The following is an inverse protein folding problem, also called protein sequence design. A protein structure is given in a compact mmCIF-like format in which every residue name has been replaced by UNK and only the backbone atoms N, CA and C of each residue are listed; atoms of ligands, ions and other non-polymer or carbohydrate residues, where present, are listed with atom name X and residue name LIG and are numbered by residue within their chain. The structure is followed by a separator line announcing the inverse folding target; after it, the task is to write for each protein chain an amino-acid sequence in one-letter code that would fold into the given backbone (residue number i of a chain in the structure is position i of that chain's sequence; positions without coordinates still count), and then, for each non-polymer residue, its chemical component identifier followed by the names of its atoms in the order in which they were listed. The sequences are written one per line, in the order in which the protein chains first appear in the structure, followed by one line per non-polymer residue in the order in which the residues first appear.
data_IF_883349334353
#
_entry.id   IF_883349334353
#
_cell.length_a   1.000
_cell.length_b   1.000
_cell.length_c   1.000
_cell.angle_alpha   90.00
_cell.angle_beta   90.00
_cell.angle_gamma   90.00
#
_symmetry.space_group_name_H-M   'P 1'
#
loop_
_entity.id
_entity.type
_entity.pdbx_description
1 polymer ?
#
# COMPACT_ATOMS: atom_id res chain seq x y z
N UNK A 1 -10.16 14.48 -19.22
CA UNK A 1 -8.90 14.61 -18.63
C UNK A 1 -8.50 13.28 -17.55
N UNK A 2 -9.44 13.16 -16.81
CA UNK A 2 -9.53 12.15 -15.76
C UNK A 2 -8.70 10.90 -15.79
N UNK A 3 -8.73 10.08 -17.43
CA UNK A 3 -7.99 8.79 -17.53
C UNK A 3 -6.42 9.14 -17.17
N UNK A 4 -6.07 10.75 -17.85
CA UNK A 4 -4.56 11.08 -18.21
C UNK A 4 -4.19 11.28 -16.80
N UNK A 5 -5.16 12.40 -15.92
CA UNK A 5 -4.81 12.60 -14.70
C UNK A 5 -4.74 11.46 -13.49
N UNK A 6 -5.32 10.14 -14.01
CA UNK A 6 -5.10 9.35 -13.12
C UNK A 6 -3.74 8.13 -13.55
N UNK A 7 -3.26 8.02 -14.78
CA UNK A 7 -2.23 7.12 -15.13
C UNK A 7 -1.30 8.24 -14.69
N UNK A 8 -0.86 9.65 -14.45
CA UNK A 8 0.04 10.29 -14.04
C UNK A 8 0.15 10.03 -12.12
N UNK A 9 -1.38 9.95 -11.78
CA UNK A 9 -0.97 9.79 -9.84
C UNK A 9 -0.43 8.35 -9.87
N UNK A 10 -1.38 7.27 -10.32
CA UNK A 10 -0.52 5.90 -10.03
C UNK A 10 1.28 5.97 -11.01
N UNK A 11 1.27 6.55 -12.15
CA UNK A 11 2.84 6.24 -12.27
C UNK A 11 4.17 7.10 -11.10
N UNK A 12 3.46 8.34 -10.73
CA UNK A 12 3.73 8.87 -9.51
C UNK A 12 4.15 7.75 -8.33
N UNK A 13 3.33 7.27 -7.87
CA UNK A 13 2.93 6.23 -6.80
C UNK A 13 4.01 5.01 -6.99
N UNK A 14 3.99 4.56 -8.19
CA UNK A 14 4.88 3.17 -8.65
C UNK A 14 6.07 3.80 -8.48
N UNK A 15 6.24 4.86 -8.66
CA UNK A 15 7.94 5.94 -9.24
C UNK A 15 8.48 5.27 -7.55
N UNK A 16 8.18 6.22 -6.82
CA UNK A 16 8.54 6.23 -5.44
C UNK A 16 8.93 4.80 -4.59
N UNK A 17 7.63 4.29 -4.73
CA UNK A 17 7.47 2.42 -4.42
C UNK A 17 8.78 1.91 -4.72
N UNK A 18 9.27 2.26 -6.02
CA UNK A 18 10.38 1.51 -7.03
C UNK A 18 11.56 2.16 -6.10
N UNK A 19 11.97 3.44 -6.38
CA UNK A 19 12.81 3.74 -5.58
C UNK A 19 13.28 3.73 -3.66
N UNK A 20 12.09 3.36 -3.18
CA UNK A 20 11.98 2.72 -1.76
C UNK A 20 11.90 1.53 -1.63
N UNK A 21 11.93 0.40 -2.69
CA UNK A 21 11.83 -1.07 -3.07
C UNK A 21 13.16 -0.99 -2.88
N UNK A 22 13.84 -0.26 -4.00
CA UNK A 22 15.48 -0.69 -4.46
C UNK A 22 15.91 -0.19 -3.27
N UNK A 23 16.08 1.16 -2.15
CA UNK A 23 17.01 1.31 -0.92
C UNK A 23 16.87 0.01 0.23
N UNK A 24 16.25 -0.54 0.21
CA UNK A 24 15.78 -1.68 1.13
C UNK A 24 16.44 -2.70 -0.35
N UNK A 25 16.91 -3.19 -0.98
CA UNK A 25 17.05 -4.09 -1.74
C UNK A 25 16.13 -5.23 -3.10
N UNK A 26 15.18 -4.69 -2.44
CA UNK A 26 13.77 -5.23 -3.27
C UNK A 26 13.33 -4.86 -4.58
N UNK A 27 14.52 -5.39 -5.57
CA UNK A 27 14.54 -4.62 -6.63
C UNK A 27 13.04 -5.39 -7.42
N UNK A 28 12.69 -6.40 -7.27
CA UNK A 28 12.02 -7.25 -7.92
C UNK A 28 10.45 -6.73 -7.25
N UNK A 29 10.29 -6.36 -6.09
CA UNK A 29 9.28 -5.59 -5.72
C UNK A 29 8.98 -4.48 -6.34
N UNK A 30 9.89 -3.49 -6.32
CA UNK A 30 9.70 -1.95 -6.93
C UNK A 30 9.53 -2.05 -8.77
N UNK A 31 9.96 -2.98 -9.14
CA UNK A 31 9.29 -3.65 -10.64
C UNK A 31 7.97 -3.98 -10.86
N UNK A 32 7.81 -4.25 -10.18
CA UNK A 32 6.37 -5.46 -10.39
C UNK A 32 5.23 -4.75 -9.59
N UNK A 33 5.93 -3.67 -8.42
CA UNK A 33 4.41 -3.21 -8.01
C UNK A 33 3.15 -2.72 -8.56
N UNK A 34 2.21 -3.23 -7.95
CA UNK A 34 1.03 -2.23 -8.59
C UNK A 34 0.96 -2.59 -10.45
N UNK A 35 1.59 -3.33 -11.04
CA UNK A 35 1.22 -3.58 -12.25
C UNK A 35 -0.15 -4.13 -12.59
N UNK A 36 -0.85 -4.72 -11.91
CA UNK A 36 -2.39 -4.75 -11.82
C UNK A 36 -3.32 -3.07 -11.83
N UNK A 37 -3.17 -2.32 -11.56
CA UNK A 37 -3.66 -1.02 -11.83
C UNK A 37 -3.56 -0.24 -13.30
N UNK A 38 -2.39 -1.16 -14.30
CA UNK A 38 -2.84 -0.82 -15.69
C UNK A 38 -3.58 -2.12 -16.50
N UNK A 39 -4.28 -2.78 -15.94
CA UNK A 39 -5.60 -3.63 -16.47
C UNK A 39 -6.61 -2.74 -16.69
N UNK A 40 -7.57 -3.18 -18.03
CA UNK A 40 -8.63 -2.96 -17.85
C UNK A 40 -9.59 -2.34 -16.66
N UNK A 41 -9.72 -3.40 -15.74
CA UNK A 41 -10.16 -3.46 -14.37
C UNK A 41 -10.09 -2.38 -13.70
N UNK A 42 -9.15 -1.79 -13.38
CA UNK A 42 -8.66 -0.97 -12.56
C UNK A 42 -8.70 0.43 -13.50
N UNK A 43 -8.20 0.46 -14.47
CA UNK A 43 -8.05 2.04 -14.71
C UNK A 43 -9.50 2.37 -15.39
N UNK A 44 -10.67 1.63 -15.72
CA UNK A 44 -11.52 1.81 -15.85
C UNK A 44 -12.17 3.34 -14.80
N UNK A 45 -12.10 2.24 -13.61
CA UNK A 45 -12.52 2.53 -12.18
C UNK A 45 -11.79 3.88 -12.48
N UNK A 46 -10.65 3.98 -11.99
CA UNK A 46 -9.76 4.97 -11.83
C UNK A 46 -9.98 6.08 -12.84
N UNK A 47 -10.41 5.83 -14.21
CA UNK A 47 -10.69 7.03 -15.32
C UNK A 47 -11.80 7.45 -14.61
N UNK A 48 -12.94 6.72 -14.85
CA UNK A 48 -14.12 7.24 -14.04
C UNK A 48 -14.13 8.25 -12.49
N UNK A 49 -13.57 7.43 -11.40
CA UNK A 49 -13.66 8.00 -10.62
C UNK A 49 -12.17 8.82 -10.00
N UNK A 50 -11.66 9.48 -10.62
CA UNK A 50 -10.21 10.18 -10.42
C UNK A 50 -10.77 11.01 -9.35
N UNK A 51 -10.40 11.92 -8.52
CA UNK A 51 -10.45 13.36 -7.96
C UNK A 51 -9.66 14.00 -7.88
N UNK A 52 -8.19 12.86 -7.79
CA UNK A 52 -6.81 13.65 -7.38
C UNK A 52 -7.05 13.48 -5.71
N UNK A 53 -8.02 13.63 -5.11
CA UNK A 53 -7.57 14.14 -3.37
C UNK A 53 -7.61 12.47 -2.59
N UNK A 54 -8.60 11.62 -3.24
CA UNK A 54 -8.36 10.29 -2.64
C UNK A 54 -8.30 9.48 -3.95
N UNK A 55 -8.50 7.89 -3.07
CA UNK A 55 -8.19 6.83 -3.77
C UNK A 55 -9.79 6.91 -4.81
N UNK A 56 -9.83 6.53 -6.32
CA UNK A 56 -10.79 6.73 -7.34
C UNK A 56 -11.43 5.24 -6.76
N UNK A 57 -11.09 4.34 -5.77
CA UNK A 57 -11.21 2.76 -5.24
C UNK A 57 -12.65 3.45 -3.68
N UNK A 58 -12.28 4.46 -3.32
CA UNK A 58 -13.25 4.67 -2.34
C UNK A 58 -14.19 5.65 -2.65
N UNK A 59 -14.52 6.22 -3.76
CA UNK A 59 -15.19 6.38 -4.79
C UNK A 59 -16.34 5.69 -4.90
N UNK A 60 -16.13 4.84 -5.47
CA UNK A 60 -16.47 3.53 -6.00
C UNK A 60 -17.10 2.94 -5.29
N UNK A 61 -16.54 2.68 -3.87
CA UNK A 61 -17.01 2.14 -2.93
C UNK A 61 -18.40 2.54 -2.18
N UNK A 62 -18.01 4.26 -2.10
CA UNK A 62 -19.08 4.63 -1.94
C UNK A 62 -20.56 5.06 -3.14
N UNK A 63 -19.95 4.89 -4.16
CA UNK A 63 -21.28 4.68 -5.17
C UNK A 63 -22.05 4.03 -5.19
N UNK A 64 -21.43 2.51 -4.98
CA UNK A 64 -21.81 0.75 -5.35
C UNK A 64 -22.21 0.06 -4.49
N UNK A 65 -21.55 0.48 -2.81
CA UNK A 65 -21.35 -0.20 -2.04
C UNK A 65 -19.79 -1.28 -1.87
N UNK A 66 -18.99 -1.40 -3.03
CA UNK A 66 -17.77 -2.31 -2.97
C UNK A 66 -16.84 -1.43 -4.10
N UNK A 67 -15.64 -1.84 -4.16
CA UNK A 67 -14.87 -1.30 -5.30
C UNK A 67 -14.65 -2.89 -6.28
N UNK A 68 -15.08 -2.72 -7.44
CA UNK A 68 -14.87 -3.77 -8.18
C UNK A 68 -12.94 -3.65 -8.62
N UNK A 69 -12.21 -2.87 -8.43
CA UNK A 69 -10.97 -2.08 -8.86
C UNK A 69 -10.60 -2.79 -7.34
N UNK A 70 -10.76 -2.37 -6.67
CA UNK A 70 -9.68 -2.74 -5.21
C UNK A 70 -9.98 -4.19 -5.24
N UNK A 71 -11.40 -4.85 -5.33
CA UNK A 71 -11.23 -6.67 -5.49
C UNK A 71 -9.96 -7.39 -5.93
N UNK A 72 -9.82 -6.89 -7.73
CA UNK A 72 -9.12 -7.26 -8.30
C UNK A 72 -7.97 -7.19 -8.06
N UNK A 73 -7.39 -5.68 -7.35
CA UNK A 73 -6.42 -5.17 -7.26
C UNK A 73 -5.72 -5.96 -5.35
N UNK A 74 -6.22 -5.98 -5.14
CA UNK A 74 -5.96 -6.72 -3.78
C UNK A 74 -5.39 -8.65 -3.99
N UNK A 75 -6.24 -8.64 -4.74
CA UNK A 75 -6.28 -9.75 -5.11
C UNK A 75 -5.29 -9.95 -6.02
N UNK A 76 -4.45 -9.11 -6.80
CA UNK A 76 -3.16 -9.51 -7.23
C UNK A 76 -1.38 -9.25 -6.76
N UNK A 77 -1.68 -8.21 -5.98
CA UNK A 77 -0.57 -7.51 -5.36
C UNK A 77 -0.24 -8.20 -4.00
N UNK A 78 0.46 -8.64 -3.61
CA UNK A 78 0.84 -9.31 -2.64
C UNK A 78 1.20 -9.07 -1.30
N UNK A 79 1.60 -7.41 -1.34
CA UNK A 79 1.94 -6.23 -0.52
C UNK A 79 0.80 -5.86 0.34
N UNK A 80 -0.59 -6.14 -0.24
CA UNK A 80 -1.55 -5.79 0.28
C UNK A 80 -1.94 -7.16 1.35
N UNK A 81 -2.71 -6.71 2.59
CA UNK A 81 -2.20 -7.94 3.55
C UNK A 81 -3.68 -8.85 3.23
N UNK A 82 -4.90 -7.98 2.44
CA UNK A 82 -5.86 -8.84 2.22
C UNK A 82 -5.95 -9.71 0.91
N UNK A 83 -4.35 -10.08 0.46
CA UNK A 83 -4.02 -11.32 -0.56
C UNK A 83 -4.13 -11.88 0.65
N UNK A 84 -3.57 -12.00 2.05
CA UNK A 84 -3.47 -12.95 2.75
C UNK A 84 -4.26 -13.48 3.52
N UNK A 85 -5.65 -12.86 3.92
CA UNK A 85 -6.54 -13.64 3.69
C UNK A 85 -7.32 -14.54 3.64
N UNK A 86 -7.44 -15.80 4.35
CA UNK A 86 -8.26 -17.20 3.54
C UNK A 86 -9.36 -17.32 4.62
N UNK A 87 -10.24 -17.92 3.82
CA UNK A 87 -12.16 -18.10 4.05
C UNK A 87 -11.72 -20.15 4.31
N UNK A 88 -11.28 -20.11 5.60
CA UNK A 88 -11.03 -21.58 5.60
C UNK A 88 -13.11 -21.73 6.44
N UNK A 89 -12.71 -23.56 6.86
CA UNK A 89 -13.52 -23.96 7.56
C UNK A 89 -13.82 -23.24 9.43
N UNK A 90 -12.65 -23.13 9.77
CA UNK A 90 -13.01 -21.97 10.88
C UNK A 90 -13.04 -20.50 10.45
N UNK A 91 -13.18 -19.78 9.80
CA UNK A 91 -13.93 -18.74 9.48
C UNK A 91 -12.48 -17.74 8.63
N UNK A 92 -12.69 -16.74 8.74
CA UNK A 92 -12.36 -15.95 7.96
C UNK A 92 -10.49 -15.37 8.43
N UNK A 93 -9.58 -16.09 8.18
CA UNK A 93 -7.94 -15.87 9.11
C UNK A 93 -7.07 -15.59 8.22
N UNK A 94 -6.09 -15.04 8.76
CA UNK A 94 -5.17 -14.25 7.92
C UNK A 94 -3.86 -15.31 7.98
N UNK A 95 -3.13 -15.33 7.34
CA UNK A 95 -1.79 -15.86 6.89
C UNK A 95 -0.54 -15.06 7.32
N UNK A 96 0.33 -15.64 7.73
CA UNK A 96 1.71 -14.72 7.73
C UNK A 96 2.22 -14.67 6.51
N UNK A 97 2.09 -12.93 6.20
CA UNK A 97 2.80 -12.61 5.02
C UNK A 97 4.30 -12.80 5.25
N UNK A 98 5.29 -13.20 3.94
CA UNK A 98 6.31 -13.30 3.63
C UNK A 98 7.03 -12.07 4.31
N UNK A 99 8.05 -11.86 4.84
CA UNK A 99 8.65 -10.31 5.08
C UNK A 99 8.55 -8.95 4.16
N UNK A 100 9.35 -9.90 2.55
CA UNK A 100 9.47 -9.14 1.54
C UNK A 100 8.38 -8.14 1.11
N UNK A 101 7.34 -8.95 1.68
CA UNK A 101 6.03 -8.27 1.25
C UNK A 101 5.41 -6.99 2.05
N UNK A 102 5.61 -7.88 3.35
CA UNK A 102 5.39 -6.64 4.56
C UNK A 102 6.26 -5.13 4.38
N UNK A 103 7.43 -5.57 3.92
CA UNK A 103 8.08 -4.21 3.31
C UNK A 103 7.84 -3.65 2.21
N UNK A 104 7.35 -4.23 1.65
CA UNK A 104 6.66 -3.25 0.41
C UNK A 104 5.27 -3.00 0.76
N UNK A 105 4.44 -3.47 1.69
CA UNK A 105 3.67 -2.62 1.93
C UNK A 105 3.92 -1.19 2.84
N UNK A 106 5.40 -1.56 3.62
CA UNK A 106 5.69 -0.40 4.32
C UNK A 106 6.47 0.65 3.15
N UNK A 107 6.80 0.38 1.87
CA UNK A 107 6.70 1.39 1.08
C UNK A 107 5.93 1.63 -0.06
N UNK A 108 5.13 0.75 0.14
CA UNK A 108 3.65 1.01 -0.14
C UNK A 108 3.09 2.64 0.15
N UNK A 109 2.80 2.53 1.36
CA UNK A 109 2.22 3.46 2.36
C UNK A 109 2.92 4.69 2.59
N UNK A 110 4.42 4.75 2.53
CA UNK A 110 4.81 5.89 2.58
C UNK A 110 4.72 6.34 1.06
N UNK A 111 5.01 6.17 -0.16
CA UNK A 111 4.51 6.34 -1.41
C UNK A 111 3.34 7.10 -1.26
N UNK A 112 2.15 6.36 -1.10
CA UNK A 112 0.93 7.20 -1.22
C UNK A 112 1.07 8.11 -0.06
N UNK A 113 1.32 8.12 0.94
CA UNK A 113 0.94 9.23 2.30
C UNK A 113 1.73 10.72 1.21
N UNK A 114 2.95 10.34 0.39
CA UNK A 114 3.64 11.22 0.32
C UNK A 114 3.35 11.84 -1.15
N UNK A 115 2.37 10.78 -1.58
CA UNK A 115 1.73 11.30 -3.28
C UNK A 115 0.36 11.90 -3.24
N UNK A 116 -0.61 11.92 -1.88
CA UNK A 116 -1.40 12.37 -2.03
C UNK A 116 -1.31 13.64 -0.67
N UNK A 117 -0.70 13.58 0.18
CA UNK A 117 0.05 14.59 1.31
C UNK A 117 0.93 15.87 0.43
N UNK A 118 1.77 15.60 -0.35
CA UNK A 118 2.81 16.56 -1.36
C UNK A 118 3.24 17.22 -0.90
N UNK A 119 2.95 18.72 -0.36
CA UNK A 119 3.66 19.67 0.66
C UNK A 119 3.84 19.26 2.22
N UNK A 120 2.56 18.72 2.44
CA UNK A 120 2.46 18.47 3.40
C UNK A 120 2.46 17.39 4.10
N UNK A 121 3.35 16.16 3.45
CA UNK A 121 4.05 15.53 4.12
C UNK A 121 4.89 15.57 5.00
N UNK A 122 4.93 14.53 6.09
CA UNK A 122 5.80 14.40 7.24
C UNK A 122 5.94 12.52 7.81
N UNK A 123 6.88 12.30 8.57
CA UNK A 123 7.20 11.17 8.50
C UNK A 123 6.28 10.28 9.61
N UNK A 124 5.12 11.21 10.22
CA UNK A 124 3.89 9.98 10.82
C UNK A 124 2.98 9.63 10.15
N UNK A 125 2.97 10.74 8.67
CA UNK A 125 1.85 10.40 8.53
C UNK A 125 1.32 8.95 7.86
N UNK A 126 2.32 8.09 7.44
CA UNK A 126 2.08 6.35 7.03
C UNK A 126 1.45 5.72 8.77
N UNK A 127 1.51 6.13 9.76
CA UNK A 127 1.34 5.25 10.84
C UNK A 127 0.59 6.27 11.47
N UNK A 128 -0.07 7.32 11.13
CA UNK A 128 -1.61 7.72 11.16
C UNK A 128 -2.93 7.47 10.54
N UNK A 129 -2.02 6.73 9.41
CA UNK A 129 -3.14 6.36 8.13
C UNK A 129 -3.42 4.85 8.75
N UNK A 130 -2.36 4.26 9.04
CA UNK A 130 -2.38 2.57 9.66
C UNK A 130 -3.19 2.97 11.29
N UNK A 131 -3.02 3.62 12.03
CA UNK A 131 -3.63 3.54 13.15
C UNK A 131 -5.25 3.58 12.99
N UNK A 132 -5.33 5.05 12.15
CA UNK A 132 -6.85 5.40 12.20
C UNK A 132 -7.24 4.26 11.14
N UNK A 133 -7.23 3.32 10.30
CA UNK A 133 -7.54 2.21 9.69
C UNK A 133 -7.08 0.71 10.04
N UNK A 134 -6.51 0.58 11.19
CA UNK A 134 -6.52 -0.89 11.78
C UNK A 134 -7.49 -1.29 12.77
N UNK A 135 -8.73 -0.81 12.52
CA UNK A 135 -9.58 -1.46 13.66
C UNK A 135 -9.92 -2.46 12.88
N UNK A 136 -10.34 -2.65 12.06
CA UNK A 136 -11.12 -3.62 10.86
C UNK A 136 -9.97 -4.02 10.38
N UNK A 137 -8.21 -4.13 10.41
CA UNK A 137 -7.82 -5.44 9.74
C UNK A 137 -7.80 -6.76 10.15
N UNK A 138 -7.56 -7.64 9.21
CA UNK A 138 -7.48 -8.86 9.34
C UNK A 138 -6.27 -9.43 9.34
N UNK A 139 -5.12 -9.30 9.90
CA UNK A 139 -3.76 -9.46 9.52
C UNK A 139 -3.57 -10.19 10.83
N UNK A 140 -2.28 -11.30 10.16
CA UNK A 140 -1.30 -12.13 11.50
C UNK A 140 -0.99 -11.17 12.21
N UNK A 141 -0.62 -11.66 13.50
CA UNK A 141 -0.42 -10.68 14.46
C UNK A 141 1.56 -10.50 14.30
N UNK A 142 2.20 -11.23 13.88
CA UNK A 142 3.59 -11.04 13.32
C UNK A 142 3.47 -9.94 11.97
N UNK A 143 3.01 -10.35 10.81
CA UNK A 143 2.63 -9.18 9.94
C UNK A 143 2.11 -7.80 10.40
N UNK A 144 1.33 -7.95 11.47
CA UNK A 144 0.84 -6.34 11.87
C UNK A 144 1.52 -5.95 12.89
N UNK A 145 2.69 -6.51 13.63
CA UNK A 145 3.76 -6.04 14.58
C UNK A 145 4.62 -5.29 13.77
N UNK A 146 5.23 -6.22 12.35
CA UNK A 146 6.50 -5.96 11.79
C UNK A 146 6.40 -4.93 10.87
N UNK A 147 4.71 -4.41 10.45
CA UNK A 147 4.15 -2.99 9.58
C UNK A 147 4.43 -2.27 10.50
N UNK A 148 4.11 -2.76 12.09
CA UNK A 148 3.67 -1.17 12.85
C UNK A 148 4.99 -0.75 13.81
N UNK A 149 6.00 -1.29 13.70
CA UNK A 149 7.32 -1.54 14.01
C UNK A 149 7.99 -0.24 13.16
N UNK A 150 8.12 -0.93 11.89
CA UNK A 150 8.57 -0.08 10.42
C UNK A 150 8.30 1.85 10.47
N UNK A 151 6.74 1.47 10.89
CA UNK A 151 5.70 2.81 10.94
C UNK A 151 5.94 3.45 11.76
N UNK A 152 6.82 3.07 13.30
CA UNK A 152 6.82 3.83 14.44
C UNK A 152 8.07 4.09 14.33
N UNK A 153 8.99 2.92 13.80
CA UNK A 153 10.68 3.73 13.68
C UNK A 153 10.43 4.90 12.79
N UNK A 154 9.69 5.12 11.27
CA UNK A 154 9.77 5.67 10.76
C UNK A 154 9.15 7.28 11.32
N UNK A 155 8.17 7.14 12.14
CA UNK A 155 7.68 8.50 12.91
C UNK A 155 8.36 8.93 13.62
N UNK A 156 9.67 8.24 14.83
CA UNK A 156 10.01 8.54 15.73
C UNK A 156 11.47 9.06 14.91
N UNK A 157 11.97 8.97 13.59
CA UNK A 157 13.09 9.58 13.07
C UNK A 157 13.44 9.85 11.61
N UNK A 158 14.00 9.02 10.64
CA UNK A 158 13.66 9.92 9.64
C UNK A 158 13.99 8.49 8.53
N UNK A 159 13.75 8.41 7.14
CA UNK A 159 13.43 7.85 6.11
C UNK A 159 14.85 6.71 5.92
N UNK A 160 15.89 7.37 6.28
CA UNK A 160 17.58 7.01 5.90
C UNK A 160 17.95 6.07 6.72
N UNK A 161 17.20 6.38 8.40
CA UNK A 161 17.81 5.84 9.34
C UNK A 161 16.91 4.58 9.42
N UNK A 162 15.14 4.48 8.57
CA UNK A 162 14.50 3.55 8.71
C UNK A 162 14.69 2.83 7.87
N UNK A 163 15.42 3.38 6.73
CA UNK A 163 15.75 2.47 5.34
C UNK A 163 16.63 0.65 6.11
N UNK A 164 18.00 1.65 7.05
CA UNK A 164 18.81 0.78 7.44
C UNK A 164 18.36 0.06 8.33
N UNK A 165 17.60 0.44 9.59
CA UNK A 165 16.70 -0.47 10.24
C UNK A 165 16.12 -1.32 9.80
N UNK A 166 15.20 -1.50 8.74
CA UNK A 166 14.58 -2.47 8.06
C UNK A 166 15.93 -3.32 7.18
N UNK A 167 16.81 -3.09 6.98
CA UNK A 167 17.93 -4.02 5.94
C UNK A 167 18.51 -5.25 7.25
N UNK A 168 18.60 -4.75 8.28
CA UNK A 168 19.14 -5.15 9.42
C UNK A 168 18.19 -5.97 10.12
N UNK A 169 17.25 -5.47 10.25
CA UNK A 169 15.92 -6.60 11.39
C UNK A 169 15.64 -7.35 10.23
N UNK A 170 15.19 -7.52 9.04
CA UNK A 170 14.28 -7.46 8.30
C UNK A 170 14.02 -8.21 7.11
N UNK A 171 15.60 -8.10 6.24
CA UNK A 171 15.86 -8.71 5.05
C UNK A 171 17.19 -9.08 5.31
#
# INVERSE_FOLDING_TARGET
MKLLNHLKTINKHKYYVTKLCFRCGLYKQGLLHDLSKYSYTELKTGAKYWCGTRSPNSIERETIGYSSAWLHHKGRNKHHWEYWVDFSHQGVTAARMPDRYVVEMFCDRVAATLVYRGKDFDNSAPLDYYLKTHDYYVMHPETDAMIKDMLEHLANSNLDETIAYIKERYL
#
